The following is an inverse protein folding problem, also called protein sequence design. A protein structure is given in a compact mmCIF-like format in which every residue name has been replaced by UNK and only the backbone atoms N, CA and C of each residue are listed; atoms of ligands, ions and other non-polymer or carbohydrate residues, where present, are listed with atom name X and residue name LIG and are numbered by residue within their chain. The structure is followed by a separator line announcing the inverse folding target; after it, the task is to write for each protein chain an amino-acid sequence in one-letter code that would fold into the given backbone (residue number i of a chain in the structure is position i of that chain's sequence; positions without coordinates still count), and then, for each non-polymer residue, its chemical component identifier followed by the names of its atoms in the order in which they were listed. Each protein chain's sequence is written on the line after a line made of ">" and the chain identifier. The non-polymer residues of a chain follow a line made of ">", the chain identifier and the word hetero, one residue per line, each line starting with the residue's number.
data_IF_450547026030
#
_entry.id   IF_450547026030
#
_cell.length_a   1.000
_cell.length_b   1.000
_cell.length_c   1.000
_cell.angle_alpha   90.00
_cell.angle_beta   90.00
_cell.angle_gamma   90.00
#
_symmetry.space_group_name_H-M   'P 1'
#
loop_
_entity.id
_entity.type
_entity.pdbx_description
1 polymer ?
#
# COMPACT_ATOMS: atom_id res chain seq x y z
N UNK A 1 4.64 0.98 -1.06
CA UNK A 1 5.32 0.44 0.36
C UNK A 1 4.65 2.24 0.89
N UNK A 2 4.30 2.48 2.31
CA UNK A 2 4.14 4.00 2.84
C UNK A 2 5.36 3.70 3.95
N UNK A 3 6.16 4.84 3.69
CA UNK A 3 7.20 5.31 4.92
C UNK A 3 6.93 6.03 5.80
N UNK A 4 7.26 5.84 7.14
CA UNK A 4 7.88 6.88 8.69
C UNK A 4 9.23 7.72 7.90
N UNK A 5 9.10 8.69 7.38
CA UNK A 5 10.07 9.49 6.89
C UNK A 5 10.39 10.79 8.18
N UNK A 6 11.08 10.50 8.85
CA UNK A 6 11.18 12.03 9.40
C UNK A 6 11.79 13.29 8.48
N UNK A 7 12.83 13.06 7.77
CA UNK A 7 13.23 14.08 6.81
C UNK A 7 14.66 13.81 6.60
N UNK A 8 15.28 12.77 7.25
CA UNK A 8 16.67 12.37 6.97
C UNK A 8 17.03 10.81 6.55
N UNK A 9 17.62 11.03 5.35
CA UNK A 9 18.17 9.63 4.59
C UNK A 9 18.91 8.73 5.51
N UNK A 10 19.23 9.13 7.07
CA UNK A 10 20.34 8.41 7.89
C UNK A 10 19.85 7.71 9.10
N UNK A 11 18.36 8.07 9.37
CA UNK A 11 17.41 7.34 10.01
C UNK A 11 17.59 6.23 10.38
N UNK A 12 18.32 5.39 11.44
CA UNK A 12 18.20 3.98 11.64
C UNK A 12 16.33 3.69 12.15
N UNK A 13 15.50 4.29 12.53
CA UNK A 13 14.50 4.00 12.66
C UNK A 13 13.38 4.06 11.52
N UNK A 14 13.67 4.16 10.09
CA UNK A 14 12.83 4.32 9.15
C UNK A 14 12.69 2.85 9.09
N UNK A 15 11.06 3.10 9.05
CA UNK A 15 10.64 1.67 9.08
C UNK A 15 9.47 2.05 7.54
N UNK A 16 8.99 0.69 6.84
CA UNK A 16 7.77 0.76 6.18
C UNK A 16 6.71 0.25 6.65
N UNK A 17 5.71 1.34 7.70
CA UNK A 17 4.84 1.43 8.11
C UNK A 17 3.34 0.67 7.13
N UNK A 18 3.33 1.27 6.12
CA UNK A 18 2.35 0.01 4.95
C UNK A 18 2.88 -0.92 4.44
N UNK A 19 2.66 -2.01 3.71
CA UNK A 19 3.06 -2.83 3.18
C UNK A 19 1.91 -3.22 2.05
N UNK A 20 1.56 -3.25 0.65
CA UNK A 20 1.18 -4.29 0.36
C UNK A 20 1.48 -4.30 -0.94
N UNK A 21 1.38 -6.17 -1.02
CA UNK A 21 1.31 -6.17 -2.86
C UNK A 21 0.09 -5.91 -3.51
N UNK A 22 0.13 -5.76 -5.00
CA UNK A 22 -0.39 -5.82 -5.71
C UNK A 22 -0.41 -6.57 -7.14
N UNK A 23 -1.61 -7.05 -7.30
CA UNK A 23 -1.06 -7.95 -9.08
C UNK A 23 -2.20 -7.84 -9.60
N UNK A 24 -1.96 -7.51 -10.68
CA UNK A 24 -3.22 -6.77 -11.65
C UNK A 24 -3.00 -7.63 -13.12
N UNK A 25 -3.86 -8.78 -13.30
CA UNK A 25 -4.37 -8.86 -14.52
C UNK A 25 -5.42 -8.68 -15.42
N UNK A 26 -5.02 -8.40 -16.66
CA UNK A 26 -5.91 -7.69 -17.80
C UNK A 26 -6.41 -8.35 -18.02
N UNK A 27 -6.25 -9.65 -18.68
CA UNK A 27 -6.78 -11.16 -18.97
C UNK A 27 -8.00 -11.68 -18.21
N UNK A 28 -7.53 -11.66 -16.78
CA UNK A 28 -8.80 -12.15 -16.16
C UNK A 28 -9.82 -11.23 -14.96
N UNK A 29 -9.25 -9.63 -15.56
CA UNK A 29 -10.00 -8.72 -15.31
C UNK A 29 -9.82 -8.29 -13.68
N UNK A 30 -9.04 -9.07 -13.27
CA UNK A 30 -8.69 -8.91 -11.85
C UNK A 30 -7.54 -8.12 -10.60
N UNK A 31 -7.64 -7.89 -9.80
CA UNK A 31 -6.77 -7.14 -9.35
C UNK A 31 -6.46 -7.62 -8.01
N UNK A 32 -5.28 -8.32 -7.46
CA UNK A 32 -5.38 -8.65 -6.15
C UNK A 32 -4.55 -7.87 -5.40
N UNK A 33 -5.56 -7.68 -4.14
CA UNK A 33 -4.12 -6.58 -3.18
C UNK A 33 -4.06 -7.74 -1.72
N UNK A 34 -3.00 -7.48 -1.22
CA UNK A 34 -2.70 -7.89 -0.32
C UNK A 34 -1.85 -7.51 0.72
N UNK A 35 -3.07 -7.21 2.00
CA UNK A 35 -1.83 -6.33 3.15
C UNK A 35 -1.17 -7.00 3.98
N UNK A 36 0.11 -6.66 4.01
CA UNK A 36 0.78 -7.54 5.15
C UNK A 36 0.90 -6.37 6.29
N UNK A 37 0.78 -6.71 7.35
CA UNK A 37 1.07 -6.58 8.88
C UNK A 37 2.70 -6.03 9.04
N UNK A 38 2.82 -4.55 9.12
CA UNK A 38 4.35 -4.29 9.54
C UNK A 38 5.03 -5.03 10.52
N UNK A 39 4.32 -5.60 11.34
CA UNK A 39 4.37 -6.85 12.53
C UNK A 39 4.82 -7.84 12.24
N UNK A 40 4.57 -8.41 11.18
CA UNK A 40 4.93 -9.83 10.53
C UNK A 40 6.35 -10.20 10.90
N UNK A 41 6.35 -11.52 11.63
CA UNK A 41 7.87 -12.09 12.07
C UNK A 41 7.97 -12.56 11.31
N UNK A 42 8.78 -12.70 10.03
CA UNK A 42 9.68 -12.99 8.64
C UNK A 42 11.21 -13.19 9.09
N UNK A 43 11.35 -14.21 8.13
CA UNK A 43 13.11 -14.13 7.95
C UNK A 43 13.31 -13.26 7.22
N UNK A 44 14.06 -12.35 7.19
CA UNK A 44 14.49 -11.35 6.41
C UNK A 44 15.23 -11.22 5.58
N UNK A 45 15.33 -11.02 3.92
CA UNK A 45 15.73 -11.19 2.87
C UNK A 45 17.28 -10.84 2.74
N UNK A 46 18.64 -11.26 2.85
CA UNK A 46 19.90 -11.14 3.09
C UNK A 46 20.26 -11.09 4.46
N UNK A 47 19.86 -10.62 5.66
CA UNK A 47 19.83 -10.41 6.78
C UNK A 47 20.17 -11.58 7.79
N UNK A 48 19.83 -12.83 7.57
CA UNK A 48 20.64 -14.40 8.23
C UNK A 48 19.44 -14.59 9.10
N UNK A 49 18.15 -13.39 9.84
CA UNK A 49 17.46 -13.42 11.13
C UNK A 49 16.08 -13.05 10.66
N UNK A 50 15.19 -13.61 11.65
CA UNK A 50 13.88 -13.17 11.42
C UNK A 50 13.57 -11.70 12.00
N UNK A 51 12.78 -10.86 11.60
CA UNK A 51 12.37 -9.62 12.31
C UNK A 51 10.80 -9.70 12.00
N UNK A 52 10.72 -8.31 12.45
CA UNK A 52 9.12 -7.57 12.04
C UNK A 52 9.51 -7.54 10.34
N UNK A 53 8.76 -7.40 10.14
CA UNK A 53 9.11 -6.92 8.09
C UNK A 53 9.34 -5.84 8.20
N UNK A 54 9.02 -4.50 8.32
CA UNK A 54 9.06 -3.48 8.26
C UNK A 54 10.47 -2.91 9.00
N UNK A 55 11.16 -3.79 9.81
CA UNK A 55 12.55 -3.52 9.53
C UNK A 55 13.46 -3.81 8.51
N UNK A 56 13.33 -4.57 7.35
CA UNK A 56 13.84 -5.00 6.35
C UNK A 56 14.20 -3.69 5.48
N UNK A 57 12.86 -2.63 5.63
CA UNK A 57 13.43 -1.27 4.45
C UNK A 57 14.77 -0.63 5.77
N UNK A 58 14.65 -0.21 6.82
CA UNK A 58 16.06 0.20 7.68
C UNK A 58 17.21 -0.80 7.54
N UNK A 59 17.11 -1.89 6.96
CA UNK A 59 18.36 -3.07 6.66
C UNK A 59 18.68 -2.29 5.00
N UNK A 60 18.10 -2.54 4.76
CA UNK A 60 18.31 -2.65 3.40
C UNK A 60 17.89 -1.84 2.29
N UNK A 61 16.52 -1.06 2.85
CA UNK A 61 15.98 -0.38 1.90
C UNK A 61 15.18 -1.09 1.20
N UNK A 62 14.12 -0.47 0.24
CA UNK A 62 13.55 -0.43 -0.70
C UNK A 62 13.78 -1.91 -1.33
N UNK A 63 15.05 -2.41 -1.84
CA UNK A 63 15.02 -3.75 -2.13
C UNK A 63 15.11 -4.66 -1.58
N UNK A 64 15.59 -4.20 -0.67
CA UNK A 64 15.50 -5.82 0.61
C UNK A 64 13.73 -5.85 1.14
N UNK A 65 13.44 -4.80 1.30
CA UNK A 65 12.11 -4.83 1.75
C UNK A 65 11.47 -5.76 0.09
N UNK A 66 11.49 -5.60 -0.74
CA UNK A 66 11.12 -6.20 -2.09
C UNK A 66 11.15 -7.82 -1.75
N UNK A 67 12.81 -8.23 -1.54
CA UNK A 67 12.87 -9.48 -1.55
C UNK A 67 11.88 -9.88 -0.52
N UNK A 68 11.84 -9.01 0.67
CA UNK A 68 11.67 -10.20 1.98
C UNK A 68 10.10 -10.50 1.75
N UNK A 69 9.49 -9.27 0.72
CA UNK A 69 7.99 -9.74 0.42
C UNK A 69 7.94 -11.00 -0.26
N UNK A 70 8.80 -11.04 -1.51
CA UNK A 70 9.22 -11.68 -2.39
C UNK A 70 8.54 -13.62 -1.68
N UNK A 71 9.90 -13.30 -0.59
CA UNK A 71 10.35 -14.54 0.01
C UNK A 71 8.94 -15.46 0.84
N UNK A 72 8.30 -14.26 1.46
CA UNK A 72 6.86 -14.75 2.20
C UNK A 72 5.68 -14.83 1.41
N UNK A 73 6.00 -14.34 0.49
CA UNK A 73 4.48 -14.60 -0.58
C UNK A 73 4.98 -15.51 -1.83
N UNK A 74 5.96 -15.69 -2.34
CA UNK A 74 6.55 -16.91 -2.93
C UNK A 74 6.28 -16.23 -4.60
N UNK A 75 5.79 -14.78 -4.80
CA UNK A 75 5.86 -14.40 -6.38
C UNK A 75 6.52 -13.07 -6.78
N UNK A 76 7.00 -13.01 -7.66
CA UNK A 76 7.75 -11.70 -7.66
C UNK A 76 7.20 -10.31 -7.46
N UNK A 77 8.14 -9.39 -7.58
CA UNK A 77 7.75 -8.01 -6.87
C UNK A 77 8.23 -7.19 -8.17
N UNK A 78 7.68 -6.96 -9.53
CA UNK A 78 8.10 -6.74 -10.55
C UNK A 78 8.63 -4.75 -10.33
N UNK A 79 7.45 -4.57 -9.32
CA UNK A 79 7.86 -2.72 -9.41
C UNK A 79 7.61 -2.87 -8.05
N UNK A 80 8.21 -1.28 -7.52
CA UNK A 80 7.42 -1.06 -6.03
C UNK A 80 6.72 0.69 -6.21
N UNK A 81 6.28 0.99 -5.63
CA UNK A 81 5.85 2.29 -5.43
C UNK A 81 6.09 2.87 -3.78
N UNK A 82 6.61 3.73 -3.60
CA UNK A 82 7.29 4.23 -2.59
C UNK A 82 6.66 5.62 -2.12
N UNK A 83 6.03 5.70 -0.96
CA UNK A 83 5.61 6.99 -1.03
C UNK A 83 5.82 7.55 0.91
N UNK A 84 6.28 8.89 1.06
CA UNK A 84 5.73 9.44 2.18
C UNK A 84 5.00 9.59 2.55
N UNK A 85 4.64 10.53 3.72
CA UNK A 85 3.36 11.11 4.35
C UNK A 85 3.22 11.92 3.33
N UNK A 86 3.79 12.90 2.92
CA UNK A 86 3.79 14.47 1.92
C UNK A 86 3.58 13.72 0.75
N UNK A 87 4.25 12.23 0.35
CA UNK A 87 3.89 11.96 -0.89
C UNK A 87 2.07 11.98 -1.28
N UNK A 88 1.91 10.83 -0.11
CA UNK A 88 0.09 11.04 -0.19
C UNK A 88 -0.32 12.00 -0.49
N UNK A 89 -0.44 13.10 0.47
CA UNK A 89 -0.98 14.51 0.80
C UNK A 89 -0.61 15.22 -0.49
N UNK A 90 -0.23 15.57 -1.42
CA UNK A 90 0.46 15.47 -2.65
C UNK A 90 -0.12 14.90 -3.89
N UNK A 91 -0.35 13.49 -3.86
CA UNK A 91 -1.09 12.76 -4.60
C UNK A 91 -2.64 13.21 -4.98
N UNK A 92 -3.00 12.50 -3.42
CA UNK A 92 -4.51 13.24 -3.17
C UNK A 92 -5.36 14.22 -3.86
N UNK A 93 -4.32 15.47 -2.96
CA UNK A 93 -4.69 16.78 -3.78
C UNK A 93 -4.36 17.19 -5.28
N UNK A 94 -3.32 16.37 -5.82
CA UNK A 94 -3.18 16.59 -7.21
C UNK A 94 -4.37 15.75 -7.75
N UNK A 95 -4.82 14.86 -7.56
CA UNK A 95 -6.03 14.28 -8.19
C UNK A 95 -7.35 14.96 -8.05
N UNK A 96 -7.35 16.14 -6.93
CA UNK A 96 -8.49 16.82 -6.63
C UNK A 96 -9.47 16.20 -5.55
N UNK A 97 -8.71 15.30 -4.74
CA UNK A 97 -9.15 14.67 -3.67
C UNK A 97 -9.75 13.30 -3.81
N UNK A 98 -10.28 12.62 -3.14
CA UNK A 98 -10.89 10.77 -3.05
C UNK A 98 -11.93 11.26 -2.21
N UNK A 99 -12.76 9.94 -2.65
CA UNK A 99 -14.25 9.76 -1.64
C UNK A 99 -13.75 8.21 -0.85
N UNK A 100 -14.26 8.12 0.06
CA UNK A 100 -14.14 7.47 0.85
C UNK A 100 -15.17 6.76 1.38
N UNK A 101 -15.96 5.29 2.11
CA UNK A 101 -16.94 5.15 2.31
C UNK A 101 -16.58 4.55 3.52
N UNK A 102 -16.89 5.72 5.12
CA UNK A 102 -16.49 5.52 6.30
C UNK A 102 -17.53 5.19 6.83
N UNK A 103 -16.89 3.64 8.00
CA UNK A 103 -17.69 2.38 8.20
C UNK A 103 -18.23 3.18 10.00
N UNK A 104 -17.92 4.31 10.40
CA UNK A 104 -18.11 4.57 12.01
C UNK A 104 -17.47 6.62 12.11
N UNK A 105 -18.45 6.98 12.93
CA UNK A 105 -17.95 8.70 13.56
C UNK A 105 -16.39 8.20 14.44
N UNK A 106 -15.58 9.53 13.65
CA UNK A 106 -14.58 9.52 14.44
C UNK A 106 -13.70 10.58 14.52
N UNK A 107 -12.97 11.36 15.70
CA UNK A 107 -12.27 12.36 15.66
C UNK A 107 -10.56 12.56 15.44
N UNK A 108 -10.03 12.80 14.54
CA UNK A 108 -8.40 12.37 14.60
C UNK A 108 -7.29 13.34 14.12
N UNK A 109 -7.01 14.38 14.76
CA UNK A 109 -5.56 15.15 14.35
C UNK A 109 -6.50 16.84 14.44
N UNK A 110 -7.74 16.78 14.51
CA UNK A 110 -8.21 18.27 14.23
C UNK A 110 -9.35 17.69 13.09
N UNK A 111 -9.41 16.81 13.00
CA UNK A 111 -10.70 16.37 11.65
C UNK A 111 -11.30 15.91 12.30
N UNK A 112 -12.71 15.47 11.64
CA UNK A 112 -14.21 14.79 12.02
C UNK A 112 -14.11 14.12 10.55
N UNK A 113 -14.46 12.89 10.94
CA UNK A 113 -14.90 12.13 9.95
C UNK A 113 -16.26 11.06 10.48
N UNK A 114 -17.31 11.74 9.74
CA UNK A 114 -18.62 11.25 9.98
C UNK A 114 -18.47 9.71 8.75
N UNK A 115 -19.57 8.94 9.70
CA UNK A 115 -20.20 7.62 9.00
C UNK A 115 -20.48 7.55 7.41
N UNK A 116 -20.48 7.07 6.37
CA UNK A 116 -20.65 7.17 5.19
C UNK A 116 -19.51 7.79 3.74
N UNK A 117 -19.91 8.19 3.12
CA UNK A 117 -18.95 8.77 1.82
C UNK A 117 -18.63 10.60 2.39
N UNK A 118 -17.24 10.17 2.56
CA UNK A 118 -16.88 11.19 2.86
C UNK A 118 -15.56 12.10 1.98
N UNK A 119 -15.92 12.69 1.07
CA UNK A 119 -14.39 13.85 0.44
C UNK A 119 -13.51 14.03 1.48
N UNK A 120 -12.40 13.99 1.06
CA UNK A 120 -11.23 14.17 1.67
C UNK A 120 -9.95 14.47 0.50
N UNK A 121 -9.17 15.74 1.04
CA UNK A 121 -7.87 16.55 0.30
C UNK A 121 -6.96 15.88 1.07
N UNK A 122 -5.58 15.45 0.45
CA UNK A 122 -4.24 16.18 1.49
C UNK A 122 -3.94 15.09 2.75
N UNK A 123 -4.02 16.17 4.02
CA UNK A 123 -4.28 15.65 5.04
C UNK A 123 -5.29 15.01 5.65
N UNK A 124 -6.39 15.36 5.62
CA UNK A 124 -7.36 14.65 5.76
C UNK A 124 -7.78 13.23 5.70
N UNK A 125 -7.53 12.95 4.38
CA UNK A 125 -6.40 11.67 3.86
C UNK A 125 -5.32 10.85 4.42
N UNK A 126 -4.30 11.41 4.50
CA UNK A 126 -3.36 10.81 5.98
C UNK A 126 -3.88 10.85 6.82
N UNK A 127 -4.62 11.70 7.74
CA UNK A 127 -5.00 11.37 8.85
C UNK A 127 -6.07 9.98 9.22
N UNK A 128 -6.82 9.97 8.12
CA UNK A 128 -7.99 8.85 7.98
C UNK A 128 -7.10 7.49 7.81
N UNK A 129 -5.90 7.70 6.90
CA UNK A 129 -5.02 6.45 6.47
C UNK A 129 -4.88 6.21 7.76
N UNK A 130 -3.88 7.30 8.88
CA UNK A 130 -3.55 6.57 10.18
C UNK A 130 -4.01 6.70 11.09
N UNK A 131 -5.35 6.56 11.63
CA UNK A 131 -6.00 6.78 12.33
C UNK A 131 -5.97 4.86 12.88
N UNK A 132 -5.76 4.47 14.35
CA UNK A 132 -5.58 3.39 14.82
C UNK A 132 -6.14 2.94 15.85
N UNK A 133 -6.32 4.12 17.40
CA UNK A 133 -6.35 3.78 18.53
C UNK A 133 -7.72 4.24 18.58
N UNK A 134 -8.87 4.71 17.86
CA UNK A 134 -9.80 4.57 18.01
C UNK A 134 -10.83 3.58 16.97
N UNK A 135 -10.27 3.10 16.53
CA UNK A 135 -10.74 1.83 15.70
C UNK A 135 -10.69 0.36 16.65
N UNK A 136 -12.38 -0.19 16.40
CA UNK A 136 -12.47 -1.25 17.58
C UNK A 136 -11.67 -2.57 16.79
N UNK A 137 -11.48 -2.46 15.65
CA UNK A 137 -10.17 -3.60 14.95
C UNK A 137 -8.36 -3.24 15.21
N UNK A 138 -8.43 -2.22 15.84
CA UNK A 138 -7.12 -1.50 16.05
C UNK A 138 -6.45 -1.40 14.41
N UNK A 139 -5.31 -2.16 14.38
CA UNK A 139 -4.06 -2.52 13.07
C UNK A 139 -4.86 -2.72 12.27
N UNK A 140 -5.75 -3.70 12.14
CA UNK A 140 -6.01 -3.99 11.34
C UNK A 140 -7.51 -3.11 10.29
N UNK A 141 -8.08 -2.27 11.17
CA UNK A 141 -8.83 -1.06 10.44
C UNK A 141 -8.46 -0.47 10.49
N UNK A 142 -6.89 0.13 10.63
CA UNK A 142 -5.93 1.19 10.32
C UNK A 142 -5.68 0.36 8.54
N UNK A 143 -4.89 -0.82 8.24
CA UNK A 143 -4.46 -1.54 6.99
C UNK A 143 -6.10 -1.46 6.22
N UNK A 144 -7.31 -1.50 6.74
CA UNK A 144 -8.06 -1.24 5.89
C UNK A 144 -8.63 -0.35 5.34
N UNK A 145 -8.90 1.35 6.15
CA UNK A 145 -8.17 2.61 5.79
C UNK A 145 -7.36 2.79 4.03
N UNK A 146 -6.15 2.51 5.26
CA UNK A 146 -4.95 2.42 3.97
C UNK A 146 -5.21 1.86 2.53
N UNK A 147 -5.61 0.33 2.54
CA UNK A 147 -6.78 0.05 1.15
C UNK A 147 -7.56 1.03 0.85
N UNK A 148 -8.86 1.21 1.30
CA UNK A 148 -9.90 2.31 1.34
C UNK A 148 -9.38 3.29 0.49
N UNK A 149 -7.87 4.03 0.98
CA UNK A 149 -7.30 5.27 0.52
C UNK A 149 -6.67 5.23 -0.70
N UNK A 150 -5.92 3.46 -1.07
CA UNK A 150 -5.70 3.21 -2.74
C UNK A 150 -6.67 3.39 -3.49
N UNK A 151 -7.80 2.53 -3.14
CA UNK A 151 -8.78 1.73 -4.05
C UNK A 151 -9.56 3.73 -4.42
N UNK A 152 -9.28 4.52 -3.34
CA UNK A 152 -10.17 5.60 -3.63
C UNK A 152 -9.09 6.44 -4.65
N UNK A 153 -8.03 6.39 -4.65
CA UNK A 153 -6.86 7.46 -5.32
C UNK A 153 -6.84 6.34 -7.02
N UNK A 154 -6.97 4.99 -6.83
CA UNK A 154 -6.91 4.53 -8.24
C UNK A 154 -8.37 4.94 -8.66
N UNK A 155 -10.04 4.70 -8.14
CA UNK A 155 -10.60 4.86 -8.75
C UNK A 155 -10.89 6.67 -9.34
N UNK A 156 -10.25 7.48 -8.37
CA UNK A 156 -10.42 8.77 -9.07
C UNK A 156 -9.56 9.48 -10.15
N UNK A 157 -8.07 8.47 -10.19
CA UNK A 157 -7.94 8.86 -11.15
C UNK A 157 -7.74 8.53 -12.71
N UNK A 158 -8.91 6.99 -12.46
CA UNK A 158 -9.24 6.70 -14.03
C UNK A 158 -10.70 8.03 -14.26
N UNK A 159 -10.97 8.90 -13.46
CA UNK A 159 -12.10 9.76 -14.11
C UNK A 159 -11.18 11.17 -14.24
N UNK A 160 -9.66 11.52 -13.49
CA UNK A 160 -8.86 12.93 -13.83
C UNK A 160 -8.53 12.96 -15.39
N UNK A 161 -9.46 13.65 -16.30
CA UNK A 161 -8.66 14.22 -17.24
C UNK A 161 -7.24 14.12 -17.48
N UNK A 162 -6.42 14.60 -16.75
CA UNK A 162 -5.24 15.20 -16.74
C UNK A 162 -4.37 13.58 -16.82
N UNK A 163 -5.03 12.79 -16.34
CA UNK A 163 -4.33 10.95 -16.24
C UNK A 163 -5.39 10.36 -16.92
N UNK A 164 -5.87 10.81 -18.36
CA UNK A 164 -6.65 9.64 -18.90
C UNK A 164 -6.34 10.43 -20.43
N UNK A 165 -6.33 11.51 -20.54
CA UNK A 165 -6.59 11.77 -22.16
C UNK A 165 -5.09 12.00 -23.15
N UNK A 166 -3.92 12.70 -22.17
CA UNK A 166 -2.67 12.84 -22.51
C UNK A 166 -1.41 12.16 -22.03
N UNK A 167 -0.27 11.41 -22.26
CA UNK A 167 0.52 11.50 -21.52
C UNK A 167 1.31 12.78 -21.33
N UNK A 168 1.37 13.82 -21.80
CA UNK A 168 1.62 15.10 -21.23
C UNK A 168 0.93 15.45 -20.18
N UNK A 169 0.00 15.73 -20.04
CA UNK A 169 -0.85 15.75 -19.03
C UNK A 169 -0.83 15.10 -17.88
N UNK A 170 -0.46 13.60 -18.29
CA UNK A 170 -0.08 12.43 -16.74
C UNK A 170 1.05 12.79 -16.14
N UNK A 171 2.42 12.87 -17.02
CA UNK A 171 3.88 13.58 -16.84
C UNK A 171 3.32 15.16 -16.14
N UNK A 172 2.93 15.55 -16.05
CA UNK A 172 2.64 17.17 -15.31
C UNK A 172 2.54 16.71 -14.00
N UNK A 173 1.19 15.63 -14.14
CA UNK A 173 0.76 15.20 -12.28
C UNK A 173 1.33 14.33 -11.91
N UNK A 174 2.13 13.37 -12.33
CA UNK A 174 3.67 12.48 -11.99
C UNK A 174 4.24 13.79 -11.57
N UNK A 175 5.05 14.50 -12.07
CA UNK A 175 6.10 15.35 -11.99
C UNK A 175 5.79 15.85 -10.52
N UNK A 176 4.54 16.33 -10.24
CA UNK A 176 4.25 17.49 -9.33
C UNK A 176 4.53 16.48 -7.68
N UNK A 177 4.61 15.22 -8.00
CA UNK A 177 4.62 14.11 -6.85
C UNK A 177 6.25 13.21 -6.62
N UNK A 178 6.99 13.82 -7.73
CA UNK A 178 8.30 12.77 -7.76
C UNK A 178 9.23 12.97 -6.66
N UNK A 179 9.32 14.20 -6.25
CA UNK A 179 10.21 14.14 -5.14
C UNK A 179 9.95 13.64 -3.89
N UNK A 180 8.55 13.02 -3.14
CA UNK A 180 8.17 12.55 -2.50
C UNK A 180 7.65 11.20 -2.46
N UNK A 181 7.41 10.98 -3.72
CA UNK A 181 6.77 9.20 -4.45
C UNK A 181 8.45 8.72 -5.59
N UNK A 182 8.88 7.33 -4.84
CA UNK A 182 9.66 6.63 -5.91
C UNK A 182 8.87 5.17 -6.28
N UNK A 183 9.44 5.32 -7.36
CA UNK A 183 9.18 4.29 -8.08
C UNK A 183 10.27 3.69 -9.24
N UNK A 184 10.38 2.12 -9.16
CA UNK A 184 11.13 2.04 -11.00
C UNK A 184 9.92 1.37 -11.95
N UNK A 185 8.82 2.12 -11.61
CA UNK A 185 8.12 2.30 -12.81
C UNK A 185 8.14 3.64 -13.99
N UNK A 186 8.85 2.86 -15.53
CA UNK A 186 8.78 4.18 -16.21
C UNK A 186 7.58 4.95 -16.37
N UNK A 187 7.48 6.14 -16.77
CA UNK A 187 6.65 6.95 -17.30
C UNK A 187 5.26 6.08 -18.49
N UNK A 188 6.32 5.35 -19.10
CA UNK A 188 5.60 4.74 -20.52
C UNK A 188 4.50 3.38 -19.44
N UNK A 189 5.36 2.96 -18.55
CA UNK A 189 4.71 1.91 -18.28
C UNK A 189 3.26 1.67 -17.45
N UNK A 190 3.68 3.13 -16.40
CA UNK A 190 2.67 3.46 -15.46
C UNK A 190 1.28 4.22 -16.87
N UNK A 191 1.63 4.53 -17.66
CA UNK A 191 1.17 5.14 -19.21
C UNK A 191 0.23 3.44 -19.81
N UNK A 192 0.85 2.84 -20.26
CA UNK A 192 0.56 1.26 -20.45
C UNK A 192 -0.33 0.82 -19.78
N UNK A 193 -0.09 0.80 -18.19
CA UNK A 193 -1.54 0.37 -17.27
C UNK A 193 -2.35 0.86 -17.30
N UNK A 194 -2.42 2.20 -17.16
CA UNK A 194 -3.32 3.29 -17.34
C UNK A 194 -3.82 2.83 -18.12
N UNK A 195 -3.69 3.09 -19.33
CA UNK A 195 -4.59 1.98 -21.10
C UNK A 195 -5.11 0.80 -20.81
N UNK A 196 -4.06 -0.12 -20.12
CA UNK A 196 -4.50 -1.33 -20.79
C UNK A 196 -5.42 -2.09 -19.58
N UNK A 197 -4.85 -1.67 -18.45
CA UNK A 197 -5.44 -2.83 -17.13
C UNK A 197 -7.17 -1.95 -16.59
N UNK A 198 -6.98 -1.30 -17.46
CA UNK A 198 -8.54 -0.63 -16.52
C UNK A 198 -9.64 -1.57 -16.14
N UNK A 199 -9.65 -2.75 -17.13
CA UNK A 199 -10.50 -4.12 -16.71
C UNK A 199 -10.10 -4.73 -15.45
N UNK A 200 -8.90 -4.68 -15.35
CA UNK A 200 -7.98 -5.41 -13.92
C UNK A 200 -8.75 -4.71 -13.10
N UNK A 201 -9.04 -3.17 -13.17
CA UNK A 201 -9.53 -2.51 -11.80
C UNK A 201 -10.66 -2.64 -11.64
N UNK A 202 -12.20 -3.49 -12.04
CA UNK A 202 -12.75 -4.01 -11.80
C UNK A 202 -13.52 -4.74 -11.01
N UNK A 203 -12.45 -5.70 -11.03
CA UNK A 203 -12.61 -6.48 -10.06
C UNK A 203 -11.31 -6.64 -8.93
N UNK A 204 -11.69 -6.45 -7.80
CA UNK A 204 -10.86 -5.83 -6.70
C UNK A 204 -11.20 -7.48 -5.22
N UNK A 205 -9.69 -8.24 -5.51
CA UNK A 205 -10.07 -9.48 -4.65
C UNK A 205 -8.77 -8.63 -3.29
N UNK A 206 -9.43 -8.66 -1.78
CA UNK A 206 -8.40 -8.44 -1.31
C UNK A 206 -8.00 -9.63 0.04
N UNK A 207 -7.02 -9.64 0.32
CA UNK A 207 -6.02 -10.59 1.34
C UNK A 207 -5.39 -9.75 2.40
N UNK A 208 -5.47 -10.41 3.46
CA UNK A 208 -4.55 -10.09 4.24
C UNK A 208 -3.72 -11.49 4.93
N UNK A 209 -2.41 -11.19 4.91
CA UNK A 209 -1.59 -12.17 5.55
C UNK A 209 -2.76 -12.91 6.72
N UNK A 210 -2.45 -13.94 6.77
CA UNK A 210 -2.99 -14.85 7.41
C UNK A 210 -2.06 -15.28 8.60
N UNK A 211 -2.40 -15.16 9.52
CA UNK A 211 -1.67 -15.40 11.24
C UNK A 211 -2.40 -15.26 12.61
N UNK A 212 -1.54 -15.37 13.53
CA UNK A 212 -2.11 -14.81 14.66
C UNK A 212 -1.32 -13.34 15.10
N UNK A 213 -1.62 -12.95 15.96
CA UNK A 213 -1.33 -11.90 17.31
C UNK A 213 -0.34 -12.77 18.05
N UNK A 214 0.84 -12.55 18.88
CA UNK A 214 1.41 -12.56 19.68
C UNK A 214 2.39 -11.47 20.26
N UNK A 215 3.02 -12.06 21.36
CA UNK A 215 4.53 -11.68 21.73
C UNK A 215 5.03 -12.53 22.31
N UNK A 216 6.74 -11.55 22.00
CA UNK A 216 7.95 -12.59 22.61
C UNK A 216 8.49 -11.06 22.97
N UNK A 217 9.16 -11.85 24.58
CA UNK A 217 9.76 -10.72 25.07
C UNK A 217 8.78 -9.43 25.56
N UNK A 218 7.73 -9.48 25.91
CA UNK A 218 6.74 -7.74 25.94
C UNK A 218 6.75 -7.14 24.69
N UNK A 219 7.39 -7.64 23.55
CA UNK A 219 7.32 -6.92 22.18
C UNK A 219 6.01 -7.95 21.14
N UNK A 220 5.28 -7.58 20.72
CA UNK A 220 4.15 -7.54 19.86
C UNK A 220 4.76 -8.45 18.78
N UNK A 221 4.26 -9.00 17.79
CA UNK A 221 4.26 -9.52 16.89
C UNK A 221 3.15 -10.40 16.12
N UNK A 222 3.07 -10.49 15.06
CA UNK A 222 2.20 -10.38 13.81
C UNK A 222 3.11 -12.17 13.92
N UNK A 223 2.30 -13.06 13.51
CA UNK A 223 2.81 -14.71 13.23
C UNK A 223 2.02 -15.27 12.10
N UNK A 224 3.25 -15.06 11.24
CA UNK A 224 2.26 -15.55 9.46
C UNK A 224 1.96 -16.81 9.74
N UNK A 225 0.85 -17.53 9.80
CA UNK A 225 0.61 -18.85 9.41
C UNK A 225 0.71 -19.71 7.93
N UNK A 226 2.43 -20.69 7.75
CA UNK A 226 2.71 -20.89 6.65
C UNK A 226 1.94 -21.27 5.68
N UNK A 227 0.72 -22.22 6.27
CA UNK A 227 0.23 -23.49 5.30
C UNK A 227 -0.82 -22.66 4.72
N UNK A 228 -1.16 -21.78 5.22
CA UNK A 228 -2.35 -20.31 4.49
C UNK A 228 -1.59 -19.63 4.02
N UNK A 229 -0.40 -18.91 4.20
CA UNK A 229 0.44 -17.93 2.74
C UNK A 229 0.94 -19.32 2.11
N UNK A 230 1.02 -20.25 1.75
CA UNK A 230 1.44 -21.67 0.94
C UNK A 230 -0.19 -21.26 -0.28
N UNK A 231 -1.44 -21.48 0.60
CA UNK A 231 -2.14 -21.37 -0.52
C UNK A 231 -2.45 -19.89 -0.88
N UNK A 232 -2.01 -19.04 -0.51
CA UNK A 232 -2.54 -17.86 -1.27
C UNK A 232 -1.49 -17.69 -1.94
N UNK A 233 -0.13 -18.03 -1.56
CA UNK A 233 0.94 -17.86 -3.02
C UNK A 233 0.64 -18.87 -3.95
N UNK A 234 -0.60 -20.24 -3.85
CA UNK A 234 -0.78 -20.55 -4.97
C UNK A 234 -1.92 -19.76 -5.43
N UNK A 235 -2.34 -18.82 -5.29
CA UNK A 235 -3.69 -17.89 -5.48
C UNK A 235 -2.86 -17.21 -6.58
N UNK A 236 -2.02 -16.60 -6.01
CA UNK A 236 -1.80 -15.32 -6.28
C UNK A 236 -0.53 -15.62 -7.83
N UNK A 237 0.08 -17.12 -7.43
CA UNK A 237 0.80 -17.81 -8.68
C UNK A 237 -0.32 -17.83 -9.88
N UNK A 238 -1.64 -18.37 -9.74
CA UNK A 238 -2.57 -18.41 -10.51
C UNK A 238 -2.87 -17.47 -11.19
N UNK A 239 -2.95 -16.48 -10.24
CA UNK A 239 -3.72 -15.01 -10.80
C UNK A 239 -2.30 -14.36 -12.01
N UNK A 240 -1.44 -14.86 -11.70
CA UNK A 240 -0.29 -14.08 -12.67
C UNK A 240 -0.33 -14.83 -13.90
N UNK A 241 -0.34 -16.21 -13.69
CA UNK A 241 -0.24 -16.98 -14.84
C UNK A 241 -1.56 -16.31 -16.56
N UNK A 242 -0.73 -15.94 -17.35
CA UNK A 242 -0.91 -15.27 -18.90
C UNK A 242 -1.99 -16.54 -19.54
#
# INVERSE_FOLDING_TARGET
>A
MGIDDPGSTQDPNRRADTLMLVTLNPKKETTHIVSIPRDSYVPISNYGKKDKINASYAYGGTEMTMNTVEDLLGVPVDYFIRADKRGLVELVDAIGGIEVDNAFDFKYKGFTYEEGPIQMHGEKALHYARMRKQDPRGDFGRNERQRQVLQAVVDKARTVPGLTTSITNFSEIIGVIEDNVRTNLGLEEMWDIQKNYQDALNNVVEHGIPGTEGEKNETYYYYPDKEKIKELTEELNKQLKK
#
